data_IF_082212443407
#
_entry.id   IF_082212443407
#
_cell.length_a   1.000
_cell.length_b   1.000
_cell.length_c   1.000
_cell.angle_alpha   90.00
_cell.angle_beta   90.00
_cell.angle_gamma   90.00
#
_symmetry.space_group_name_H-M   'P 1'
#
loop_
_entity.id
_entity.type
_entity.pdbx_description
1 polymer ?
#
# COMPACT_ATOMS: atom_id res chain seq x y z
N UNK A 1 5.91 -0.42 -28.21
CA UNK A 1 6.55 -1.09 -27.70
C UNK A 1 6.01 -0.84 -26.21
N UNK A 2 6.09 -2.10 -25.41
CA UNK A 2 5.18 -2.15 -24.08
C UNK A 2 6.78 -2.28 -23.30
N UNK A 3 6.64 -1.09 -22.41
CA UNK A 3 7.67 -0.96 -21.54
C UNK A 3 8.22 -2.29 -20.40
N UNK A 4 9.15 -2.91 -20.39
CA UNK A 4 9.23 -4.09 -18.92
C UNK A 4 9.36 -3.13 -17.84
N UNK A 5 9.26 -3.87 -16.94
CA UNK A 5 8.68 -3.52 -15.07
C UNK A 5 9.99 -2.37 -15.25
N UNK A 6 11.60 -3.26 -15.18
CA UNK A 6 12.41 -2.38 -14.80
C UNK A 6 12.24 -0.96 -15.87
N UNK A 7 12.44 -0.77 -16.97
CA UNK A 7 12.16 0.49 -17.78
C UNK A 7 11.56 1.29 -17.57
N UNK A 8 9.67 0.78 -16.88
CA UNK A 8 8.58 1.45 -15.78
C UNK A 8 9.76 2.24 -14.93
N UNK A 9 10.28 1.63 -13.68
CA UNK A 9 10.52 1.71 -12.99
C UNK A 9 11.94 2.92 -12.92
N UNK A 10 12.36 2.78 -13.78
CA UNK A 10 13.79 4.13 -14.28
C UNK A 10 13.18 5.15 -15.10
N UNK A 11 11.67 4.63 -15.81
CA UNK A 11 11.16 6.53 -16.29
C UNK A 11 10.47 6.76 -15.74
N UNK A 12 9.57 6.61 -14.17
CA UNK A 12 8.43 7.12 -13.88
C UNK A 12 9.35 7.58 -11.68
N UNK A 13 10.10 6.59 -11.75
CA UNK A 13 11.14 6.51 -10.32
C UNK A 13 12.73 6.95 -10.19
N UNK A 14 13.28 6.82 -11.31
CA UNK A 14 14.51 7.01 -11.38
C UNK A 14 15.34 5.86 -11.09
N UNK A 15 14.89 4.80 -10.33
CA UNK A 15 15.25 3.71 -9.94
C UNK A 15 16.16 2.97 -11.15
N UNK A 16 17.44 2.42 -10.92
CA UNK A 16 17.75 1.65 -12.10
C UNK A 16 17.81 0.27 -11.68
N UNK A 17 17.30 -0.36 -10.17
CA UNK A 17 17.19 -1.79 -10.01
C UNK A 17 16.09 -2.01 -9.17
N UNK A 18 15.20 -2.80 -8.99
CA UNK A 18 14.09 -3.13 -8.01
C UNK A 18 14.88 -3.31 -6.88
N UNK A 19 14.43 -3.36 -5.62
CA UNK A 19 14.86 -3.51 -4.09
C UNK A 19 14.36 -5.22 -4.13
N UNK A 20 15.23 -5.88 -3.06
CA UNK A 20 15.18 -7.25 -3.01
C UNK A 20 13.31 -7.99 -2.76
N UNK A 21 13.17 -8.62 -3.94
CA UNK A 21 11.48 -8.92 -3.66
C UNK A 21 10.52 -8.23 -4.38
N UNK A 22 10.89 -6.57 -4.80
CA UNK A 22 9.83 -5.80 -5.67
C UNK A 22 9.89 -6.79 -7.11
N UNK A 23 10.77 -7.20 -7.68
CA UNK A 23 10.27 -7.49 -8.61
C UNK A 23 9.10 -8.51 -8.95
N UNK A 24 9.64 -9.63 -7.83
CA UNK A 24 8.58 -11.04 -7.86
C UNK A 24 7.43 -10.40 -7.46
N UNK A 25 6.97 -9.41 -6.70
CA UNK A 25 5.47 -8.55 -6.44
C UNK A 25 5.10 -8.24 -7.48
N UNK A 26 6.18 -7.18 -8.67
CA UNK A 26 5.79 -6.94 -9.61
C UNK A 26 5.58 -8.10 -10.76
N UNK A 27 5.55 -9.16 -10.96
CA UNK A 27 5.47 -9.87 -12.07
C UNK A 27 4.46 -10.84 -11.60
N UNK A 28 4.51 -11.29 -10.31
CA UNK A 28 3.17 -11.88 -9.89
C UNK A 28 2.17 -11.12 -10.16
N UNK A 29 1.62 -9.86 -10.19
CA UNK A 29 0.97 -9.20 -10.34
C UNK A 29 0.30 -8.71 -11.82
N UNK A 30 1.76 -8.86 -12.63
CA UNK A 30 1.51 -8.85 -14.04
C UNK A 30 0.88 -10.34 -14.27
N UNK A 31 1.27 -11.19 -13.72
CA UNK A 31 0.82 -12.48 -14.05
C UNK A 31 -0.88 -12.93 -13.73
N UNK A 32 -1.51 -11.66 -13.48
CA UNK A 32 -3.44 -11.62 -13.14
C UNK A 32 -3.29 -12.65 -11.51
N UNK A 33 -2.16 -12.77 -10.57
CA UNK A 33 -2.32 -13.22 -9.34
C UNK A 33 -2.34 -12.34 -8.23
N UNK A 34 -3.02 -12.77 -7.26
CA UNK A 34 -3.65 -12.54 -6.07
C UNK A 34 -1.97 -12.44 -5.00
N UNK A 35 -1.71 -11.17 -4.64
CA UNK A 35 -0.25 -11.33 -3.86
C UNK A 35 -0.35 -10.36 -2.34
N UNK A 36 0.16 -11.04 -1.14
CA UNK A 36 0.26 -10.81 0.00
C UNK A 36 1.77 -10.32 0.20
N UNK A 37 2.18 -9.45 0.14
CA UNK A 37 3.56 -8.64 0.50
C UNK A 37 4.22 -7.88 1.87
N UNK A 38 4.74 -8.84 2.23
CA UNK A 38 5.11 -8.37 4.12
C UNK A 38 7.06 -7.79 3.58
N UNK A 39 6.84 -6.48 3.61
CA UNK A 39 8.44 -5.33 3.34
C UNK A 39 8.43 -4.92 4.68
N UNK A 40 9.70 -4.64 5.34
CA UNK A 40 9.91 -3.64 6.20
C UNK A 40 9.31 -1.96 5.81
N UNK A 41 9.15 -0.88 7.34
CA UNK A 41 8.53 0.15 6.72
C UNK A 41 9.86 0.63 6.28
N UNK A 42 9.80 1.54 5.36
CA UNK A 42 10.81 1.86 4.27
C UNK A 42 11.46 0.92 2.82
N UNK A 43 10.91 -0.53 3.22
CA UNK A 43 11.02 -1.55 2.24
C UNK A 43 10.47 -0.74 0.63
N UNK A 44 9.98 0.38 0.42
CA UNK A 44 9.41 0.75 -1.05
C UNK A 44 8.33 -0.07 -1.08
N UNK A 45 7.05 -0.70 -0.45
CA UNK A 45 5.83 -1.04 -0.47
C UNK A 45 5.14 0.03 -1.93
N UNK A 46 4.77 1.11 -1.87
CA UNK A 46 4.51 1.70 -2.96
C UNK A 46 5.09 1.39 -4.56
N UNK A 47 6.15 1.22 -4.72
CA UNK A 47 6.75 0.58 -6.14
C UNK A 47 6.26 -0.72 -6.06
N UNK A 48 5.89 -1.53 -5.13
CA UNK A 48 5.60 -2.91 -6.14
C UNK A 48 4.06 -2.62 -6.40
N UNK A 49 3.52 -1.48 -6.24
CA UNK A 49 2.05 -2.05 -6.91
C UNK A 49 1.76 -0.93 -8.04
N UNK A 50 2.64 0.41 -7.93
CA UNK A 50 2.59 1.52 -8.36
C UNK A 50 3.22 1.05 -10.37
N UNK A 51 4.41 0.22 -10.06
CA UNK A 51 4.98 0.11 -11.16
C UNK A 51 3.75 -0.84 -12.20
N UNK A 52 3.40 -1.80 -11.68
CA UNK A 52 2.53 -3.04 -12.37
C UNK A 52 1.50 -2.00 -13.06
N UNK A 53 0.94 -1.51 -12.08
CA UNK A 53 -0.48 -0.03 -12.12
C UNK A 53 -0.04 0.57 -13.95
N UNK A 54 0.87 0.81 -13.60
CA UNK A 54 1.28 2.08 -15.07
C UNK A 54 1.47 1.36 -16.24
N UNK A 55 1.64 -0.43 -16.05
CA UNK A 55 1.79 -0.99 -16.96
C UNK A 55 0.58 -1.43 -17.77
N UNK A 56 -0.44 -1.60 -16.86
CA UNK A 56 -1.89 -2.06 -17.53
C UNK A 56 -2.51 -1.51 -17.53
N UNK A 57 -3.76 -1.41 -18.42
CA UNK A 57 -4.49 -0.17 -18.67
C UNK A 57 -5.85 -0.21 -17.64
N UNK A 58 -6.13 1.13 -17.16
CA UNK A 58 -7.12 1.28 -16.55
C UNK A 58 -7.00 1.93 -14.93
N UNK A 59 -7.40 1.75 -13.82
CA UNK A 59 -7.22 2.80 -12.76
C UNK A 59 -7.03 1.27 -11.49
N UNK A 60 -5.39 1.40 -11.15
CA UNK A 60 -5.76 0.89 -9.41
C UNK A 60 -6.30 1.45 -8.17
N UNK A 61 -7.50 0.68 -7.47
CA UNK A 61 -8.22 1.31 -6.62
C UNK A 61 -6.78 1.03 -5.56
N UNK A 62 -6.38 2.11 -4.53
CA UNK A 62 -5.88 1.78 -3.15
C UNK A 62 -6.34 2.76 -2.55
N UNK A 63 -6.75 1.37 -1.45
CA UNK A 63 -7.26 1.60 -0.30
C UNK A 63 -6.25 1.53 1.52
N UNK A 64 -5.85 2.85 1.57
CA UNK A 64 -5.63 2.81 2.34
C UNK A 64 -5.55 4.05 3.82
N UNK A 65 -5.43 3.33 5.19
CA UNK A 65 -6.45 3.89 6.17
C UNK A 65 -5.83 5.43 6.74
N UNK A 66 -4.80 5.38 6.39
CA UNK A 66 -3.94 7.18 7.04
C UNK A 66 -4.43 8.55 5.68
N UNK A 67 -5.10 9.08 6.02
CA UNK A 67 -5.77 10.09 4.99
C UNK A 67 -4.62 11.56 4.90
N UNK A 68 -3.68 11.35 5.91
CA UNK A 68 -2.46 11.87 5.43
C UNK A 68 -1.38 11.88 4.69
N UNK A 69 -1.04 10.44 4.85
CA UNK A 69 -0.29 9.52 3.89
C UNK A 69 -1.33 9.15 2.51
N UNK A 70 -2.08 8.97 2.19
CA UNK A 70 -3.16 9.32 0.67
C UNK A 70 -2.66 10.34 0.15
N UNK A 71 -3.11 12.07 0.78
CA UNK A 71 -2.85 12.71 -0.02
C UNK A 71 -1.02 13.20 -0.53
N UNK A 72 -0.13 12.67 0.29
CA UNK A 72 1.02 12.78 0.24
C UNK A 72 1.59 11.60 -1.17
N UNK A 73 1.25 10.90 -0.88
CA UNK A 73 1.09 9.57 -2.35
C UNK A 73 0.10 10.80 -3.40
N UNK A 74 -0.87 10.69 -3.38
CA UNK A 74 -1.67 11.40 -4.43
C UNK A 74 -0.60 12.65 -5.08
N UNK A 75 -0.18 13.40 -4.28
CA UNK A 75 0.70 14.88 -4.36
C UNK A 75 1.67 14.16 -5.43
N UNK A 76 2.58 13.17 -4.76
CA UNK A 76 3.74 12.57 -5.43
C UNK A 76 4.09 11.78 -6.81
N UNK A 77 2.85 11.28 -6.73
CA UNK A 77 2.18 10.95 -8.30
C UNK A 77 2.17 11.87 -9.05
N UNK A 78 1.02 12.67 -8.82
CA UNK A 78 0.86 14.06 -9.54
C UNK A 78 2.11 14.79 -9.65
N UNK A 79 2.85 15.24 -9.45
CA UNK A 79 4.51 15.85 -9.57
C UNK A 79 5.17 15.19 -10.36
N UNK A 80 5.21 13.52 -10.52
CA UNK A 80 5.42 12.77 -11.10
C UNK A 80 4.75 12.95 -12.83
N UNK A 81 3.72 13.20 -12.80
CA UNK A 81 2.69 13.22 -14.18
C UNK A 81 1.83 12.22 -14.15
N UNK A 82 1.86 11.28 -13.03
CA UNK A 82 1.36 10.45 -13.37
C UNK A 82 -0.32 11.04 -12.15
N UNK A 83 -1.42 10.57 -13.47
CA UNK A 83 -2.46 11.50 -12.17
C UNK A 83 -3.22 10.15 -11.58
N UNK A 84 -3.77 10.78 -10.42
CA UNK A 84 -3.89 10.27 -9.18
C UNK A 84 -5.03 10.91 -8.61
N UNK A 85 -6.18 10.10 -7.97
CA UNK A 85 -6.95 10.96 -7.56
C UNK A 85 -7.31 10.55 -6.13
N UNK A 86 -7.70 11.18 -5.13
CA UNK A 86 -8.31 10.59 -3.59
C UNK A 86 -9.51 10.98 -2.80
N UNK A 87 -10.07 9.82 -2.47
CA UNK A 87 -11.52 10.19 -2.29
C UNK A 87 -11.30 9.53 -0.73
N UNK A 88 -11.69 10.36 0.44
CA UNK A 88 -11.83 10.51 1.86
C UNK A 88 -12.78 10.76 3.42
N UNK A 89 -12.65 10.62 4.19
CA UNK A 89 -13.47 10.30 5.12
C UNK A 89 -14.05 11.71 4.92
N UNK A 90 -13.43 12.96 4.96
CA UNK A 90 -13.33 14.36 5.31
C UNK A 90 -13.84 14.80 3.87
N UNK A 91 -13.89 14.12 2.63
CA UNK A 91 -14.41 15.15 1.72
C UNK A 91 -16.30 15.28 1.42
N UNK A 92 -16.53 16.41 1.25
CA UNK A 92 -18.25 16.64 0.92
C UNK A 92 -18.75 15.52 0.25
N UNK A 93 -20.64 15.60 -0.53
CA UNK A 93 -20.68 14.63 -1.62
C UNK A 93 -20.66 14.95 -2.54
N UNK A 94 -20.84 16.26 -2.46
CA UNK A 94 -20.48 16.91 -4.21
C UNK A 94 -19.19 16.58 -4.77
N UNK A 95 -18.24 16.92 -4.10
CA UNK A 95 -16.46 16.43 -4.02
C UNK A 95 -16.28 15.34 -4.51
N UNK A 96 -16.63 14.37 -3.57
CA UNK A 96 -16.83 12.66 -4.16
C UNK A 96 -17.42 12.79 -5.37
N UNK A 97 -18.09 13.13 -5.48
CA UNK A 97 -19.53 12.55 -6.83
C UNK A 97 -18.31 12.96 -8.03
N UNK A 98 -18.03 14.19 -7.52
CA UNK A 98 -16.90 14.57 -8.60
C UNK A 98 -15.90 14.09 -9.08
N UNK A 99 -14.86 13.37 -8.10
CA UNK A 99 -13.64 12.86 -8.29
C UNK A 99 -14.07 11.57 -8.33
N UNK A 100 -15.38 10.75 -8.19
CA UNK A 100 -15.54 9.51 -8.51
C UNK A 100 -16.03 9.11 -10.05
N UNK A 101 -16.90 10.79 -10.47
CA UNK A 101 -16.93 10.68 -11.48
C UNK A 101 -15.53 10.79 -12.80
N UNK A 102 -14.70 11.63 -12.24
CA UNK A 102 -13.70 11.89 -12.81
C UNK A 102 -12.80 10.59 -13.17
N UNK A 103 -12.98 9.40 -11.78
CA UNK A 103 -12.16 8.11 -11.81
C UNK A 103 -12.59 7.09 -12.81
N UNK A 104 -13.95 7.13 -13.30
CA UNK A 104 -14.57 6.42 -14.01
C UNK A 104 -14.34 6.49 -15.68
N UNK A 105 -14.45 7.69 -15.80
CA UNK A 105 -15.00 8.33 -17.13
C UNK A 105 -12.90 9.28 -17.55
N UNK A 106 -12.61 9.88 -16.72
CA UNK A 106 -11.57 10.26 -16.95
C UNK A 106 -10.09 9.22 -17.08
N UNK A 107 -8.81 10.18 -17.41
CA UNK A 107 -7.72 9.32 -17.69
C UNK A 107 -7.05 9.18 -16.50
N UNK A 108 -7.20 8.27 -15.64
CA UNK A 108 -6.22 8.35 -14.33
C UNK A 108 -6.05 6.94 -13.60
N UNK A 109 -4.81 6.77 -13.30
CA UNK A 109 -4.09 6.04 -13.35
C UNK A 109 -4.65 5.53 -11.46
N UNK A 110 -4.66 6.57 -10.45
CA UNK A 110 -4.61 6.10 -9.31
C UNK A 110 -6.03 6.42 -8.71
N UNK A 111 -6.90 5.89 -8.04
CA UNK A 111 -7.90 6.13 -7.22
C UNK A 111 -7.39 5.81 -5.68
N UNK A 112 -6.69 6.58 -4.35
CA UNK A 112 -6.76 6.81 -3.35
C UNK A 112 -7.94 6.38 -2.34
N UNK A 113 -8.42 6.01 -1.89
CA UNK A 113 -9.67 5.56 -1.22
C UNK A 113 -9.85 5.04 0.44
N UNK A 114 -10.29 6.02 1.22
CA UNK A 114 -10.26 5.45 2.88
C UNK A 114 -11.50 4.57 2.85
N UNK A 115 -10.91 3.80 4.10
CA UNK A 115 -11.67 2.23 3.65
C UNK A 115 -13.43 2.88 3.73
N UNK A 116 -13.83 3.50 5.15
CA UNK A 116 -15.14 3.96 5.03
C UNK A 116 -16.04 4.30 3.47
N UNK A 117 -15.45 4.77 2.69
CA UNK A 117 -16.22 5.02 1.19
C UNK A 117 -16.26 3.71 0.79
N UNK A 118 -15.82 2.79 0.56
CA UNK A 118 -16.29 1.19 0.03
C UNK A 118 -17.33 0.92 0.63
N UNK A 119 -17.97 1.15 1.25
CA UNK A 119 -19.48 0.80 1.53
C UNK A 119 -20.58 1.80 1.43
N UNK A 120 -19.98 3.04 0.61
CA UNK A 120 -21.12 3.91 0.42
C UNK A 120 -22.16 3.58 -1.31
N UNK A 121 -22.82 4.13 -1.20
CA UNK A 121 -23.67 3.69 -2.32
C UNK A 121 -22.94 4.29 -3.52
N UNK A 122 -22.76 5.57 -3.36
CA UNK A 122 -22.15 6.83 -4.70
C UNK A 122 -20.99 5.75 -5.26
N UNK A 123 -20.02 5.24 -4.86
CA UNK A 123 -18.63 4.50 -4.30
C UNK A 123 -19.23 3.37 -5.29
N UNK A 124 -19.99 2.49 -4.78
CA UNK A 124 -20.27 1.48 -5.70
C UNK A 124 -21.07 1.47 -6.87
N UNK A 125 -21.72 2.58 -6.98
CA UNK A 125 -21.94 2.81 -8.36
C UNK A 125 -21.30 3.05 -9.71
N UNK A 126 -20.03 3.77 -9.17
CA UNK A 126 -19.14 4.62 -10.02
C UNK A 126 -17.74 3.37 -9.95
N UNK A 127 -17.50 2.47 -9.36
CA UNK A 127 -16.73 1.63 -9.24
C UNK A 127 -17.20 0.38 -10.66
N UNK A 128 -18.56 0.38 -10.24
CA UNK A 128 -18.72 -0.82 -11.58
C UNK A 128 -18.35 -0.31 -12.95
N UNK A 129 -18.28 0.87 -13.09
CA UNK A 129 -17.66 1.90 -14.33
C UNK A 129 -16.44 1.63 -14.29
N UNK A 130 -15.83 1.75 -13.00
CA UNK A 130 -14.64 1.69 -14.16
C UNK A 130 -13.49 0.35 -14.52
N UNK A 131 -12.74 0.72 -15.19
CA UNK A 131 -11.47 -0.17 -15.72
C UNK A 131 -10.29 -0.58 -14.55
N UNK A 132 -10.73 -1.44 -13.67
CA UNK A 132 -10.04 -1.55 -12.46
C UNK A 132 -8.79 -2.41 -12.90
N UNK A 133 -7.56 -2.01 -12.86
CA UNK A 133 -6.60 -2.63 -12.93
C UNK A 133 -6.30 -3.51 -11.85
N UNK A 134 -6.22 -3.02 -11.24
CA UNK A 134 -5.62 -3.59 -9.22
C UNK A 134 -5.99 -3.02 -8.36
N UNK A 135 -6.53 -4.13 -7.51
CA UNK A 135 -7.35 -3.55 -6.21
C UNK A 135 -5.65 -3.52 -5.53
N UNK A 136 -5.72 -2.88 -4.86
CA UNK A 136 -4.56 -2.50 -4.02
C UNK A 136 -4.88 -2.07 -2.51
N UNK A 137 -4.27 -2.72 -1.24
CA UNK A 137 -4.67 -3.01 -0.12
C UNK A 137 -3.56 -2.61 1.20
N UNK A 138 -3.57 -0.70 1.21
CA UNK A 138 -1.95 -0.88 2.30
C UNK A 138 -2.60 -0.88 3.58
N UNK A 139 -1.54 -1.37 4.70
CA UNK A 139 -1.59 -1.90 5.56
C UNK A 139 -2.45 -2.86 6.04
N UNK A 140 -1.93 -3.69 5.04
CA UNK A 140 -3.15 -4.89 4.97
C UNK A 140 -3.65 -5.64 5.96
N UNK A 141 -2.43 -5.46 7.49
CA UNK A 141 -3.13 -6.19 8.67
C UNK A 141 -3.95 -5.64 9.28
N UNK A 142 -4.53 -4.47 8.77
CA UNK A 142 -6.14 -3.92 9.70
C UNK A 142 -7.51 -4.87 9.35
N UNK A 143 -7.07 -5.98 8.37
CA UNK A 143 -8.06 -6.36 7.61
C UNK A 143 -8.35 -7.15 9.05
N UNK A 144 -7.67 -7.85 9.81
CA UNK A 144 -7.24 -8.88 10.52
C UNK A 144 -7.43 -8.90 12.21
N UNK A 145 -8.13 -9.41 12.59
CA UNK A 145 -9.01 -9.29 14.43
C UNK A 145 -8.02 -9.47 14.84
N UNK A 146 -6.76 -10.44 14.49
CA UNK A 146 -5.37 -10.90 14.83
C UNK A 146 -4.52 -9.79 15.23
N UNK A 147 -4.50 -9.02 13.90
CA UNK A 147 -3.42 -8.14 13.97
C UNK A 147 -4.13 -6.88 15.03
N UNK A 148 -3.33 -6.39 15.35
CA UNK A 148 -2.47 -4.73 16.39
C UNK A 148 -3.46 -3.72 16.14
N UNK A 149 -3.80 -3.34 14.82
CA UNK A 149 -4.90 -1.79 14.38
C UNK A 149 -6.01 -2.55 13.61
N UNK A 150 -6.45 -3.33 13.99
CA UNK A 150 -7.71 -4.18 13.41
C UNK A 150 -9.02 -2.65 12.98
N UNK A 151 -9.47 -2.81 11.42
CA UNK A 151 -10.55 -1.48 11.37
C UNK A 151 -11.40 -2.38 10.36
N UNK A 152 -12.83 -2.56 11.02
CA UNK A 152 -13.91 -2.82 10.73
C UNK A 152 -14.32 -2.57 9.16
N UNK A 153 -13.95 -1.60 8.74
CA UNK A 153 -14.17 -1.00 7.10
C UNK A 153 -13.49 -1.93 6.15
N UNK A 154 -12.46 -2.25 6.63
CA UNK A 154 -11.38 -3.56 5.93
C UNK A 154 -12.05 -4.08 5.36
N UNK A 155 -13.01 -4.70 6.13
CA UNK A 155 -13.78 -6.00 5.54
C UNK A 155 -14.57 -5.96 3.99
N UNK A 156 -15.08 -4.47 4.02
CA UNK A 156 -15.72 -3.63 2.57
C UNK A 156 -14.56 -4.28 1.43
N UNK A 157 -13.04 -4.18 1.90
CA UNK A 157 -12.24 -4.80 0.43
C UNK A 157 -12.78 -6.45 -0.54
N UNK A 158 -13.54 -7.22 0.77
CA UNK A 158 -13.66 -8.31 -0.15
C UNK A 158 -15.08 -8.27 -0.87
N UNK A 159 -16.05 -7.26 -0.34
CA UNK A 159 -16.81 -7.28 -0.98
C UNK A 159 -16.49 -6.29 -2.46
N UNK A 160 -15.33 -5.16 -2.79
CA UNK A 160 -15.56 -4.82 -3.58
C UNK A 160 -14.69 -5.76 -4.93
N UNK A 161 -14.50 -6.71 -4.50
CA UNK A 161 -14.07 -8.01 -5.43
C UNK A 161 -14.84 -8.38 -5.81
N UNK A 162 -16.24 -8.56 -5.41
CA UNK A 162 -17.62 -8.97 -5.91
C UNK A 162 -18.26 -7.84 -7.20
N UNK A 163 -17.38 -6.77 -7.04
CA UNK A 163 -18.09 -5.82 -7.92
C UNK A 163 -17.25 -5.55 -9.43
N UNK A 164 -15.43 -5.97 -9.22
CA UNK A 164 -15.11 -5.80 -10.12
C UNK A 164 -14.22 -6.96 -10.30
N UNK A 165 -13.83 -7.45 -11.53
CA UNK A 165 -12.57 -8.43 -11.38
C UNK A 165 -11.44 -7.74 -11.62
N UNK A 166 -10.34 -7.97 -10.31
CA UNK A 166 -9.04 -7.34 -10.37
C UNK A 166 -8.41 -8.40 -9.60
N UNK A 167 -6.93 -8.48 -10.32
CA UNK A 167 -6.32 -8.99 -8.58
C UNK A 167 -5.69 -7.85 -7.52
N UNK A 168 -5.54 -8.68 -6.34
CA UNK A 168 -5.25 -8.07 -5.22
C UNK A 168 -3.80 -8.21 -4.68
N UNK A 169 -3.58 -6.84 -4.78
CA UNK A 169 -2.29 -6.76 -3.90
C UNK A 169 -1.91 -6.33 -2.74
N UNK A 170 -1.98 -7.21 -2.03
CA UNK A 170 -2.16 -6.42 -0.24
C UNK A 170 -0.65 -6.08 0.43
N UNK A 171 -0.38 -4.96 1.36
CA UNK A 171 1.02 -5.13 1.50
C UNK A 171 1.20 -4.60 2.83
N UNK A 172 1.62 -4.81 3.63
CA UNK A 172 1.88 -4.76 4.77
C UNK A 172 3.57 -4.90 5.61
N UNK A 173 3.45 -3.89 6.67
CA UNK A 173 4.70 -4.00 7.16
C UNK A 173 5.12 -5.25 8.11
N UNK A 174 4.38 -5.79 8.95
CA UNK A 174 4.30 -6.53 9.96
C UNK A 174 2.81 -7.39 10.03
N UNK A 175 3.18 -8.85 9.64
CA UNK A 175 2.38 -9.90 10.07
C UNK A 175 3.10 -11.38 10.71
N UNK A 176 2.13 -11.48 11.71
CA UNK A 176 2.53 -13.10 12.42
C UNK A 176 2.07 -14.10 10.63
N UNK A 177 2.42 -15.45 10.94
CA UNK A 177 1.84 -16.18 10.03
C UNK A 177 0.46 -16.37 10.07
N UNK A 178 -0.43 -16.14 11.10
CA UNK A 178 -1.78 -16.33 11.11
C UNK A 178 -2.74 -15.36 11.06
N UNK A 179 -2.11 -14.08 11.02
CA UNK A 179 -2.43 -12.46 10.64
C UNK A 179 -2.09 -12.34 8.84
N UNK A 180 -1.14 -13.20 8.44
CA UNK A 180 -1.12 -13.49 6.53
C UNK A 180 -2.28 -14.41 6.13
N UNK A 181 -2.59 -15.74 6.77
CA UNK A 181 -3.91 -16.43 6.66
C UNK A 181 -5.05 -15.38 6.70
N UNK A 182 -5.20 -14.86 7.35
CA UNK A 182 -6.63 -14.13 7.79
C UNK A 182 -6.62 -12.95 6.73
N UNK A 183 -5.45 -12.11 6.08
CA UNK A 183 -5.32 -11.34 5.33
C UNK A 183 -6.14 -12.05 3.54
N UNK A 184 -5.35 -13.03 3.40
CA UNK A 184 -5.68 -13.82 2.27
C UNK A 184 -6.88 -14.56 2.26
N UNK A 185 -7.54 -14.78 3.37
CA UNK A 185 -8.48 -15.19 3.02
C UNK A 185 -9.62 -14.04 3.31
N UNK A 186 -9.49 -13.46 3.90
CA UNK A 186 -10.67 -12.41 4.20
C UNK A 186 -10.81 -11.34 2.82
N UNK A 187 -9.56 -11.52 2.39
CA UNK A 187 -9.44 -10.55 1.06
C UNK A 187 -9.68 -11.91 -0.84
N UNK A 188 -10.17 -12.87 -0.29
CA UNK A 188 -10.76 -13.96 -0.89
C UNK A 188 -9.49 -14.13 -1.98
N UNK A 189 -8.53 -14.82 -1.47
CA UNK A 189 -7.09 -14.70 -2.17
C UNK A 189 -7.33 -16.35 -3.06
N UNK A 190 -7.82 -16.32 -4.26
CA UNK A 190 -7.72 -17.26 -6.03
C UNK A 190 -6.49 -18.42 -5.67
N UNK A 191 -5.12 -18.23 -5.41
CA UNK A 191 -4.34 -18.75 -4.92
C UNK A 191 -3.59 -18.26 -3.90
N UNK A 192 -2.69 -18.98 -3.09
CA UNK A 192 -2.05 -18.26 -2.30
C UNK A 192 -0.34 -17.91 -2.64
N UNK A 193 -0.36 -16.99 -2.61
CA UNK A 193 1.16 -15.63 -2.79
C UNK A 193 1.02 -14.73 -1.90
N UNK A 194 2.01 -15.49 -1.37
CA UNK A 194 2.86 -15.03 0.01
C UNK A 194 4.54 -14.53 -0.20
N UNK A 195 4.81 -13.22 -0.63
CA UNK A 195 6.58 -12.53 -0.57
C UNK A 195 6.51 -12.18 0.75
N UNK A 196 7.95 -12.57 1.29
CA UNK A 196 8.34 -11.61 2.20
C UNK A 196 9.88 -12.00 2.17
N UNK A 197 10.11 -10.33 2.81
CA UNK A 197 11.53 -9.80 3.27
C UNK A 197 12.21 -10.36 4.30
N UNK A 198 13.49 -10.77 4.67
CA UNK A 198 13.70 -10.36 6.01
C UNK A 198 13.47 -9.49 6.43
N UNK A 199 13.25 -9.44 8.03
CA UNK A 199 13.55 -7.61 8.89
C UNK A 199 14.71 -7.77 9.30
N UNK A 200 15.57 -8.30 8.74
CA UNK A 200 17.43 -7.88 9.62
C UNK A 200 17.83 -6.63 9.15
N UNK A 201 18.17 -5.70 9.82
CA UNK A 201 18.82 -4.34 9.35
C UNK A 201 20.28 -4.50 9.46
N UNK A 202 20.97 -4.76 8.64
CA UNK A 202 22.76 -5.17 9.03
C UNK A 202 22.97 -3.66 9.53
N UNK A 203 22.52 -2.56 9.30
CA UNK A 203 22.99 -1.34 9.72
C UNK A 203 22.36 -1.18 10.90
N UNK A 204 21.62 -1.16 11.74
CA UNK A 204 20.79 -1.33 12.72
C UNK A 204 21.22 -2.27 14.12
N UNK A 205 21.71 -2.15 14.98
CA UNK A 205 22.28 -2.57 16.18
C UNK A 205 21.75 -2.63 17.42
N UNK A 206 20.81 -3.74 18.09
CA UNK A 206 19.78 -3.48 18.90
C UNK A 206 20.90 -3.57 20.11
N UNK A 207 21.31 -2.50 21.15
CA UNK A 207 21.94 -3.17 22.32
C UNK A 207 21.26 -2.47 23.60
N UNK A 208 21.22 -3.90 24.56
CA UNK A 208 19.97 -4.01 26.03
C UNK A 208 21.46 -3.71 26.76
N UNK A 209 21.61 -2.77 27.76
CA UNK A 209 22.41 -2.68 28.94
C UNK A 209 21.73 -2.59 30.42
N UNK A 210 22.07 -3.43 31.15
CA UNK A 210 21.30 -3.10 32.92
C UNK A 210 21.90 -2.17 32.90
N UNK A 211 21.33 -1.13 33.65
CA UNK A 211 21.80 -0.24 34.64
C UNK A 211 20.76 0.41 35.80
N UNK A 212 21.73 0.89 36.53
CA UNK A 212 20.56 1.83 38.25
C UNK A 212 20.45 2.80 37.45
N UNK A 213 21.26 3.46 37.12
CA UNK A 213 21.07 4.97 36.71
C UNK A 213 20.77 4.93 35.45
N UNK A 214 19.84 5.12 34.95
CA UNK A 214 19.64 5.19 33.42
C UNK A 214 19.55 7.05 32.70
N UNK A 215 19.18 7.69 33.73
CA UNK A 215 19.59 9.14 33.06
C UNK A 215 20.72 9.47 33.21
N UNK A 216 21.77 9.00 33.99
CA UNK A 216 23.44 9.12 33.92
C UNK A 216 23.48 8.69 32.68
N UNK A 217 23.30 7.45 32.09
CA UNK A 217 23.84 6.80 31.08
C UNK A 217 23.01 7.11 29.90
N UNK A 218 21.82 7.93 29.89
CA UNK A 218 21.40 8.53 28.52
C UNK A 218 22.58 9.77 28.13
N UNK A 219 22.61 10.55 29.11
CA UNK A 219 23.57 11.60 29.15
C UNK A 219 24.84 11.20 28.40
N UNK A 220 25.84 10.60 29.11
CA UNK A 220 26.72 9.76 28.58
C UNK A 220 26.67 9.47 27.16
N UNK A 221 25.49 8.98 27.11
CA UNK A 221 25.59 8.30 25.38
C UNK A 221 25.04 9.95 24.28
N UNK A 222 24.31 10.69 24.63
CA UNK A 222 23.89 12.17 24.25
C UNK A 222 25.29 12.91 23.68
N UNK A 223 25.97 12.73 24.71
CA UNK A 223 27.23 13.39 24.82
C UNK A 223 28.25 12.91 24.23
N UNK A 224 28.51 11.43 24.07
CA UNK A 224 29.72 10.54 23.11
C UNK A 224 29.38 10.34 22.08
N UNK A 225 27.89 10.40 21.47
CA UNK A 225 27.59 10.05 20.29
C UNK A 225 26.97 11.77 19.55
N UNK A 226 27.50 11.91 18.10
CA UNK A 226 27.44 13.09 17.52
C UNK A 226 26.32 12.62 16.85
N UNK A 227 25.11 13.16 16.44
CA UNK A 227 24.17 13.34 15.70
C UNK A 227 22.39 13.38 16.10
N UNK A 228 21.41 13.16 15.61
CA UNK A 228 20.05 13.13 16.41
C UNK A 228 19.83 11.99 16.73
N UNK A 229 19.01 12.17 18.15
CA UNK A 229 18.38 10.72 19.44
C UNK A 229 16.94 11.36 19.03
N UNK A 230 16.16 9.81 19.66
CA UNK A 230 15.09 9.85 19.78
C UNK A 230 14.93 9.29 21.36
N UNK A 231 14.28 10.23 22.26
CA UNK A 231 14.98 9.36 23.85
C UNK A 231 13.32 9.10 24.30
#
# INVERSE_FOLDING_TARGET
MNMTALETLKEFWGYDSFRPKQEDIVNSALEWKDVLAILPTGGGKSVCFQVPAMMREGIAIVVTPLIALMKDQVQNLNDRGIRALCVNAGMGRREVDLTLNNAAYGDFKFLYVSPERLGTSLFRQYVREMNVSFIVVDEAHCISQWGYDFRPDYLQIGKLRELVDAPVIALTATATPQVAEDIMERLGFKERCLIKTGFERPNLSYIVRMCEDKLGQLLNICSSVKGTGIV
#
